data_IF_562065022324
#
_entry.id   IF_562065022324
#
_cell.length_a   1.000
_cell.length_b   1.000
_cell.length_c   1.000
_cell.angle_alpha   90.00
_cell.angle_beta   90.00
_cell.angle_gamma   90.00
#
_symmetry.space_group_name_H-M   'P 1'
#
loop_
_entity.id
_entity.type
_entity.pdbx_description
1 polymer ?
#
# COMPACT_ATOMS: atom_id res chain seq x y z
N UNK A 1 27.38 -26.53 -52.38
CA UNK A 1 26.40 -25.33 -52.65
C UNK A 1 24.82 -25.50 -51.66
N UNK A 2 24.50 -24.21 -51.31
CA UNK A 2 23.34 -24.65 -49.98
C UNK A 2 22.98 -25.40 -48.97
N UNK A 3 23.56 -24.80 -48.19
CA UNK A 3 22.01 -24.66 -46.58
C UNK A 3 22.30 -24.05 -45.43
N UNK A 4 22.47 -22.78 -45.31
CA UNK A 4 22.12 -21.91 -44.10
C UNK A 4 21.41 -20.72 -44.29
N UNK A 5 20.05 -20.86 -44.41
CA UNK A 5 19.09 -19.76 -44.33
C UNK A 5 18.86 -19.77 -42.38
N UNK A 6 19.71 -18.70 -42.08
CA UNK A 6 19.63 -18.79 -40.78
C UNK A 6 18.08 -17.30 -40.84
N UNK A 7 17.11 -17.77 -40.18
CA UNK A 7 16.12 -17.05 -39.70
C UNK A 7 16.60 -16.09 -38.97
N UNK A 8 16.95 -15.04 -39.83
CA UNK A 8 17.16 -13.20 -39.56
C UNK A 8 15.36 -12.73 -39.71
N UNK A 9 14.87 -13.20 -38.43
CA UNK A 9 13.46 -12.48 -38.49
C UNK A 9 14.22 -11.59 -36.75
N UNK A 10 14.36 -10.42 -37.13
CA UNK A 10 14.76 -9.66 -36.08
C UNK A 10 14.16 -9.73 -34.52
N UNK A 11 12.38 -10.08 -35.04
CA UNK A 11 11.40 -10.37 -33.47
C UNK A 11 11.69 -11.75 -33.01
N UNK A 12 12.45 -12.34 -33.82
CA UNK A 12 12.32 -13.99 -33.33
C UNK A 12 13.77 -13.75 -31.95
N UNK A 13 14.92 -13.71 -33.03
CA UNK A 13 15.65 -13.01 -32.49
C UNK A 13 15.98 -12.60 -31.22
N UNK A 14 15.18 -11.41 -31.14
CA UNK A 14 14.67 -10.63 -30.04
C UNK A 14 14.05 -11.60 -29.04
N UNK A 15 13.14 -12.46 -29.52
CA UNK A 15 12.09 -13.12 -28.66
C UNK A 15 13.34 -14.51 -27.94
N UNK A 16 14.45 -14.77 -28.60
CA UNK A 16 15.42 -15.74 -28.31
C UNK A 16 16.37 -14.95 -27.08
N UNK A 17 16.61 -14.65 -27.63
CA UNK A 17 17.46 -13.52 -26.60
C UNK A 17 17.00 -12.96 -25.26
N UNK A 18 15.80 -12.97 -25.03
CA UNK A 18 14.60 -12.03 -24.18
C UNK A 18 14.70 -13.62 -23.27
N UNK A 19 14.38 -15.07 -24.10
CA UNK A 19 14.43 -16.28 -23.32
C UNK A 19 15.71 -16.69 -22.58
N UNK A 20 16.63 -16.37 -22.66
CA UNK A 20 17.85 -16.35 -22.07
C UNK A 20 17.39 -17.19 -21.07
N UNK A 21 17.52 -18.38 -20.92
CA UNK A 21 17.24 -19.57 -19.24
C UNK A 21 16.21 -20.02 -19.04
N UNK A 22 14.90 -19.95 -19.87
CA UNK A 22 13.55 -20.45 -19.91
C UNK A 22 12.73 -19.54 -19.14
N UNK A 23 13.43 -18.02 -18.74
CA UNK A 23 12.34 -17.06 -17.81
C UNK A 23 12.44 -15.77 -19.08
N UNK A 24 11.07 -15.68 -19.36
CA UNK A 24 10.96 -13.95 -19.66
C UNK A 24 12.04 -12.73 -18.83
N UNK A 25 12.92 -11.82 -19.64
CA UNK A 25 12.91 -11.15 -19.13
C UNK A 25 12.42 -10.04 -17.85
N UNK A 26 11.25 -10.10 -18.20
CA UNK A 26 10.19 -9.29 -17.34
C UNK A 26 9.17 -9.82 -16.45
N UNK A 27 9.47 -11.30 -16.63
CA UNK A 27 9.18 -12.31 -14.95
C UNK A 27 10.22 -12.03 -14.07
N UNK A 28 11.87 -12.35 -15.07
CA UNK A 28 13.01 -12.30 -14.29
C UNK A 28 12.77 -10.91 -13.52
N UNK A 29 12.97 -9.93 -14.21
CA UNK A 29 12.29 -8.10 -13.34
C UNK A 29 11.43 -8.43 -12.01
N UNK A 30 10.03 -9.45 -12.45
CA UNK A 30 9.00 -8.68 -11.41
C UNK A 30 9.84 -9.99 -9.87
N UNK A 31 10.40 -10.97 -10.16
CA UNK A 31 11.06 -12.05 -9.10
C UNK A 31 12.09 -10.77 -8.35
N UNK A 32 13.13 -10.27 -9.02
CA UNK A 32 13.60 -9.04 -8.09
C UNK A 32 12.83 -7.53 -7.48
N UNK A 33 11.84 -7.79 -7.54
CA UNK A 33 10.53 -6.81 -6.89
C UNK A 33 10.32 -7.43 -5.29
N UNK A 34 10.20 -6.48 -4.34
CA UNK A 34 10.58 -7.07 -2.74
C UNK A 34 8.83 -6.38 -2.80
N UNK A 35 8.02 -7.66 -2.10
CA UNK A 35 6.60 -6.80 -1.70
C UNK A 35 7.06 -5.69 -0.59
N UNK A 36 5.71 -4.83 -0.79
CA UNK A 36 5.51 -3.88 0.25
C UNK A 36 5.59 -4.22 1.62
N UNK A 37 6.34 -3.90 2.59
CA UNK A 37 6.12 -4.15 3.71
C UNK A 37 5.77 -2.93 4.90
N UNK A 38 5.77 -1.62 4.48
CA UNK A 38 5.34 -0.85 4.78
C UNK A 38 4.62 0.53 4.20
N UNK A 39 3.88 1.30 4.52
CA UNK A 39 3.20 2.44 3.77
C UNK A 39 3.52 3.40 4.98
N UNK A 40 3.83 4.69 4.55
CA UNK A 40 4.02 5.59 5.71
C UNK A 40 3.97 6.93 5.20
N UNK A 41 3.31 7.90 5.45
CA UNK A 41 3.62 9.30 4.83
C UNK A 41 3.06 10.84 6.00
N UNK A 42 2.48 11.43 5.88
CA UNK A 42 2.36 12.90 6.65
C UNK A 42 2.01 12.86 8.19
N UNK A 43 1.44 11.50 8.51
CA UNK A 43 0.99 11.37 9.38
C UNK A 43 2.02 10.88 10.67
N UNK A 44 2.74 10.36 10.25
CA UNK A 44 4.24 10.17 10.95
C UNK A 44 5.30 10.94 10.61
N UNK A 45 5.85 11.72 11.77
CA UNK A 45 6.84 12.83 11.46
C UNK A 45 8.37 12.12 11.83
N UNK A 46 9.52 12.34 11.42
CA UNK A 46 10.37 11.24 11.72
C UNK A 46 11.91 12.41 10.84
N UNK A 47 12.41 13.28 12.04
CA UNK A 47 13.44 14.00 11.46
C UNK A 47 14.61 13.45 10.87
N UNK A 48 15.26 11.92 11.21
CA UNK A 48 15.83 11.73 10.31
C UNK A 48 15.48 10.28 10.15
N UNK A 49 14.60 9.75 8.67
CA UNK A 49 14.58 8.60 8.30
C UNK A 49 15.69 7.82 8.07
N UNK A 50 16.02 7.12 9.58
CA UNK A 50 16.76 6.03 8.99
C UNK A 50 15.96 5.28 8.10
N UNK A 51 15.87 4.54 6.83
CA UNK A 51 15.35 3.95 6.46
C UNK A 51 15.20 2.17 7.23
N UNK A 52 14.04 1.50 7.34
CA UNK A 52 14.04 0.32 8.24
C UNK A 52 15.04 -0.02 7.10
N UNK A 53 16.44 0.16 7.45
CA UNK A 53 17.55 -1.37 6.76
C UNK A 53 17.51 -2.83 7.24
N UNK A 54 15.92 -3.40 6.47
CA UNK A 54 15.81 -4.80 6.66
C UNK A 54 15.79 -5.87 5.16
N UNK A 55 16.53 -6.41 5.00
CA UNK A 55 17.00 -7.35 3.96
C UNK A 55 16.14 -8.11 2.82
N UNK A 56 15.03 -7.68 2.98
CA UNK A 56 13.57 -8.75 2.31
C UNK A 56 12.47 -7.71 1.94
N UNK A 57 12.39 -6.23 2.01
CA UNK A 57 11.05 -5.15 1.82
C UNK A 57 11.09 -3.73 1.44
N UNK A 58 10.10 -3.79 1.10
CA UNK A 58 10.22 -1.92 0.67
C UNK A 58 9.03 -1.11 1.72
N UNK A 59 9.71 -0.19 2.38
CA UNK A 59 8.95 0.56 3.41
C UNK A 59 9.04 2.45 2.11
N UNK A 60 7.50 2.29 1.80
CA UNK A 60 7.24 2.92 0.84
C UNK A 60 6.20 4.32 1.13
N UNK A 61 6.99 5.79 1.00
CA UNK A 61 6.11 6.41 1.05
C UNK A 61 5.13 6.82 0.68
N UNK A 62 4.10 7.28 1.10
CA UNK A 62 2.55 7.52 0.35
C UNK A 62 2.54 8.21 -1.22
N UNK A 63 3.56 9.34 -1.16
CA UNK A 63 3.23 10.19 -2.20
C UNK A 63 4.36 10.07 -3.10
N UNK A 64 5.32 8.34 -2.78
CA UNK A 64 6.08 7.83 -3.98
C UNK A 64 5.54 6.30 -4.59
N UNK A 65 4.39 5.99 -3.18
CA UNK A 65 3.94 5.02 -4.09
C UNK A 65 3.19 4.49 -5.04
N UNK A 66 2.57 5.89 -5.82
CA UNK A 66 2.31 5.90 -7.42
C UNK A 66 3.23 5.55 -8.29
N UNK A 67 4.48 6.22 -8.34
CA UNK A 67 5.77 6.13 -9.17
C UNK A 67 6.48 4.31 -8.72
N UNK A 68 6.39 4.08 -7.44
CA UNK A 68 6.91 2.67 -7.25
C UNK A 68 6.28 1.72 -8.01
N UNK A 69 4.68 1.68 -8.39
CA UNK A 69 3.46 1.44 -8.30
C UNK A 69 3.46 0.69 -10.11
N UNK A 70 3.67 2.24 -10.20
CA UNK A 70 3.66 2.08 -12.34
C UNK A 70 5.14 1.66 -12.89
N UNK A 71 5.64 1.69 -12.14
CA UNK A 71 7.01 0.61 -12.45
C UNK A 71 6.74 -0.79 -12.75
N UNK A 72 6.21 -1.33 -11.23
CA UNK A 72 5.74 -2.63 -11.06
C UNK A 72 4.84 -3.02 -12.44
N UNK A 73 3.73 -2.13 -12.81
CA UNK A 73 2.47 -2.00 -13.62
C UNK A 73 2.97 -2.46 -14.91
N UNK A 74 4.14 -1.66 -15.23
CA UNK A 74 4.58 -1.79 -16.58
C UNK A 74 5.18 -3.13 -16.81
N UNK A 75 5.66 -3.54 -15.92
CA UNK A 75 6.16 -5.28 -15.93
C UNK A 75 5.49 -6.04 -16.38
N UNK A 76 4.25 -6.17 -15.36
CA UNK A 76 2.79 -7.17 -15.19
C UNK A 76 1.93 -6.57 -16.91
N UNK A 77 2.58 -5.96 -16.87
CA UNK A 77 1.31 -5.79 -18.49
C UNK A 77 1.98 -6.11 -19.46
N UNK A 78 3.59 -5.99 -19.64
CA UNK A 78 4.19 -5.92 -20.72
C UNK A 78 4.36 -7.96 -20.56
N UNK A 79 4.31 -8.77 -19.60
CA UNK A 79 3.51 -9.95 -19.27
C UNK A 79 2.03 -10.50 -19.94
N UNK A 80 1.23 -9.41 -19.31
CA UNK A 80 -0.12 -9.77 -19.79
C UNK A 80 -0.71 -9.66 -21.00
N UNK A 81 -0.18 -8.79 -21.64
CA UNK A 81 -0.65 -8.46 -22.68
C UNK A 81 0.11 -9.50 -23.91
N UNK A 82 0.73 -10.46 -23.58
CA UNK A 82 1.49 -11.24 -24.17
C UNK A 82 0.52 -13.03 -24.14
N UNK A 83 -0.50 -13.58 -24.89
CA UNK A 83 -0.94 -14.98 -24.60
C UNK A 83 -0.13 -16.33 -24.18
N UNK A 84 0.98 -16.34 -24.99
CA UNK A 84 1.96 -16.85 -24.27
C UNK A 84 2.60 -16.81 -22.97
N UNK A 85 3.19 -15.54 -22.79
CA UNK A 85 3.30 -14.57 -21.61
C UNK A 85 2.80 -15.21 -19.95
N UNK A 86 1.55 -14.59 -20.54
CA UNK A 86 0.48 -15.16 -19.05
C UNK A 86 0.36 -16.21 -18.96
N UNK A 87 -0.24 -17.29 -19.89
CA UNK A 87 0.52 -18.65 -19.56
C UNK A 87 1.22 -18.87 -18.80
N UNK A 88 2.68 -18.74 -19.26
CA UNK A 88 3.69 -19.12 -18.64
C UNK A 88 3.47 -18.34 -17.10
N UNK A 89 3.43 -17.02 -16.95
CA UNK A 89 3.27 -16.90 -15.84
C UNK A 89 2.00 -17.33 -14.58
N UNK A 90 1.62 -17.51 -15.31
CA UNK A 90 -0.19 -18.98 -14.35
C UNK A 90 0.63 -20.13 -13.67
N UNK A 91 1.83 -20.59 -14.45
CA UNK A 91 2.72 -21.83 -14.24
C UNK A 91 3.75 -20.90 -13.09
N UNK A 92 4.26 -20.05 -13.36
CA UNK A 92 5.48 -19.35 -12.54
C UNK A 92 4.65 -18.87 -11.00
N UNK A 93 3.36 -18.62 -10.81
CA UNK A 93 2.43 -17.80 -9.94
C UNK A 93 2.17 -18.85 -9.43
N UNK A 94 1.97 -20.01 -9.89
CA UNK A 94 1.97 -21.50 -8.58
C UNK A 94 2.70 -22.02 -7.86
N UNK A 95 4.14 -21.52 -8.55
CA UNK A 95 5.74 -21.63 -7.77
C UNK A 95 6.02 -20.99 -6.91
N UNK A 96 6.05 -19.63 -7.72
CA UNK A 96 6.89 -18.59 -7.04
C UNK A 96 5.77 -17.59 -6.17
N UNK A 97 6.65 -17.72 -4.77
CA UNK A 97 5.24 -16.99 -4.01
C UNK A 97 5.82 -15.21 -3.93
N UNK A 98 6.74 -14.66 -4.17
CA UNK A 98 7.03 -13.46 -4.17
C UNK A 98 6.26 -12.74 -5.60
N UNK A 99 6.58 -13.59 -6.70
CA UNK A 99 5.92 -13.30 -7.86
C UNK A 99 4.43 -12.71 -7.53
N UNK A 100 3.94 -13.78 -7.06
CA UNK A 100 2.54 -14.31 -6.74
C UNK A 100 2.03 -12.50 -5.51
N UNK A 101 2.87 -12.42 -4.97
CA UNK A 101 2.65 -11.02 -4.30
C UNK A 101 2.71 -10.03 -4.76
N UNK A 102 3.87 -9.73 -5.75
CA UNK A 102 3.66 -8.57 -6.61
C UNK A 102 2.78 -8.29 -6.92
N UNK A 103 2.26 -9.44 -8.09
CA UNK A 103 1.09 -9.43 -9.08
C UNK A 103 0.14 -8.84 -8.22
N UNK A 104 -0.50 -9.64 -6.94
CA UNK A 104 -1.44 -9.49 -6.30
C UNK A 104 -1.80 -7.73 -5.88
N UNK A 105 -0.49 -7.56 -5.34
CA UNK A 105 -0.27 -5.63 -5.05
C UNK A 105 -0.41 -4.93 -6.30
N UNK A 106 -0.30 -5.41 -7.47
CA UNK A 106 -0.34 -4.39 -8.76
C UNK A 106 -2.34 -4.68 -8.76
N UNK A 107 -2.20 -5.81 -8.54
CA UNK A 107 -4.23 -6.07 -8.93
C UNK A 107 -4.67 -5.42 -8.07
N UNK A 108 -4.74 -5.11 -6.49
CA UNK A 108 -4.87 -4.41 -5.77
C UNK A 108 -5.14 -2.84 -5.63
N UNK A 109 -4.36 -2.50 -6.32
CA UNK A 109 -3.87 -0.98 -6.39
C UNK A 109 -4.70 -0.59 -7.47
N UNK A 110 -4.58 -1.07 -8.69
CA UNK A 110 -5.17 -0.99 -9.81
C UNK A 110 -6.58 -1.40 -9.93
N UNK A 111 -7.23 -1.67 -9.09
CA UNK A 111 -8.04 -2.17 -8.95
C UNK A 111 -9.18 -3.21 -10.07
N UNK A 112 -7.79 -4.08 -10.33
CA UNK A 112 -8.42 -5.46 -11.08
C UNK A 112 -8.65 -6.78 -10.54
N UNK A 113 -10.22 -6.55 -10.53
CA UNK A 113 -10.81 -7.57 -9.22
C UNK A 113 -10.59 -8.67 -10.18
N UNK A 114 -10.73 -8.59 -11.68
CA UNK A 114 -10.93 -9.97 -11.84
C UNK A 114 -9.41 -10.83 -12.35
N UNK A 115 -8.66 -9.94 -12.20
CA UNK A 115 -7.20 -10.50 -11.69
C UNK A 115 -7.39 -11.12 -10.44
N UNK A 116 -7.52 -10.44 -9.58
CA UNK A 116 -7.46 -10.72 -8.07
C UNK A 116 -8.07 -11.97 -7.71
N UNK A 117 -9.23 -12.23 -8.42
CA UNK A 117 -10.15 -13.30 -8.05
C UNK A 117 -9.60 -14.60 -9.10
N UNK A 118 -9.21 -14.44 -9.82
CA UNK A 118 -8.49 -15.00 -11.12
C UNK A 118 -7.75 -15.70 -10.37
N UNK A 119 -6.44 -15.02 -9.02
CA UNK A 119 -5.64 -15.63 -8.84
C UNK A 119 -6.03 -16.19 -7.33
N UNK A 120 -6.85 -15.66 -6.49
CA UNK A 120 -7.59 -16.54 -5.55
C UNK A 120 -8.18 -17.70 -5.71
N UNK A 121 -9.16 -17.91 -6.78
CA UNK A 121 -9.67 -19.44 -7.73
C UNK A 121 -8.58 -20.10 -7.50
N UNK A 122 -7.58 -19.74 -8.63
CA UNK A 122 -6.81 -20.92 -8.45
C UNK A 122 -5.78 -21.05 -7.57
N UNK A 123 -5.35 -20.69 -6.28
CA UNK A 123 -5.09 -21.04 -5.13
C UNK A 123 -6.03 -21.80 -4.61
N UNK A 124 -7.63 -21.60 -4.23
CA UNK A 124 -8.63 -21.55 -3.35
C UNK A 124 -8.29 -23.59 -4.08
N UNK A 125 -8.50 -23.30 -4.89
CA UNK A 125 -8.20 -25.12 -5.72
C UNK A 125 -7.30 -26.14 -5.35
N UNK A 126 -6.29 -25.49 -4.97
CA UNK A 126 -4.46 -25.94 -4.58
C UNK A 126 -4.35 -26.17 -3.16
N UNK A 127 -4.94 -26.74 -2.31
CA UNK A 127 -4.48 -26.91 -0.89
C UNK A 127 -3.14 -26.84 -0.71
N UNK A 128 -1.64 -26.98 -1.48
CA UNK A 128 -1.07 -27.26 -1.06
C UNK A 128 0.04 -25.95 -1.91
N UNK A 129 -0.05 -24.84 -2.47
CA UNK A 129 0.18 -23.58 -2.50
C UNK A 129 0.23 -22.44 -1.10
N UNK A 130 1.71 -21.83 -1.21
CA UNK A 130 2.05 -21.54 -0.29
C UNK A 130 0.58 -19.90 -0.77
N UNK A 131 -0.27 -19.56 0.75
CA UNK A 131 -1.04 -18.65 0.37
C UNK A 131 -0.81 -17.06 0.22
N UNK A 132 -1.23 -16.37 -0.88
CA UNK A 132 -0.64 -14.82 -0.45
C UNK A 132 -0.48 -14.28 0.63
N UNK A 133 0.59 -13.84 0.85
CA UNK A 133 1.70 -13.30 1.59
C UNK A 133 1.40 -11.94 1.66
N UNK A 134 1.37 -11.14 0.37
CA UNK A 134 0.89 -9.93 0.75
C UNK A 134 0.32 -9.06 1.73
N UNK A 135 1.05 -8.30 2.83
CA UNK A 135 -0.07 -7.80 3.68
C UNK A 135 -0.90 -6.70 3.67
N UNK A 136 -0.18 -5.60 2.83
CA UNK A 136 -0.48 -4.74 2.68
C UNK A 136 -1.86 -4.27 1.81
N UNK A 137 -2.31 -5.22 1.12
CA UNK A 137 -3.12 -5.08 0.21
C UNK A 137 -4.76 -4.38 0.42
N UNK A 138 -4.76 -4.30 1.57
CA UNK A 138 -6.21 -3.76 1.91
C UNK A 138 -5.59 -1.82 1.63
N UNK A 139 -4.02 -1.75 2.28
CA UNK A 139 -4.00 -0.47 2.17
C UNK A 139 -3.90 0.31 0.69
N UNK A 140 -3.50 -1.14 -0.23
CA UNK A 140 -3.52 -0.47 -1.59
C UNK A 140 -4.58 -0.03 -2.41
N UNK A 141 -5.51 -1.14 -1.76
CA UNK A 141 -7.21 -0.75 -1.95
C UNK A 141 -7.83 -0.01 -1.42
N UNK A 142 -7.46 0.82 -0.20
CA UNK A 142 -7.58 1.65 0.33
C UNK A 142 -7.32 2.98 -0.57
N UNK A 143 -5.88 2.99 -0.93
CA UNK A 143 -5.18 4.09 -1.50
C UNK A 143 -5.82 4.90 -2.60
N UNK A 144 -6.05 3.91 -3.15
CA UNK A 144 -7.28 4.04 -4.36
C UNK A 144 -8.80 4.59 -4.42
N UNK A 145 -9.40 4.08 -3.52
CA UNK A 145 -10.91 3.88 -3.17
C UNK A 145 -11.21 2.81 -3.69
N UNK A 146 -11.13 1.41 -3.81
CA UNK A 146 -11.00 0.19 -4.52
C UNK A 146 -11.99 -0.60 -3.53
N UNK A 147 -13.30 -0.06 -3.28
CA UNK A 147 -14.01 -0.74 -2.01
C UNK A 147 -14.83 -1.93 -2.79
N UNK A 148 -14.83 -2.70 -4.12
CA UNK A 148 -15.17 -4.01 -4.70
C UNK A 148 -14.26 -4.82 -4.11
N UNK A 149 -12.74 -4.27 -4.63
CA UNK A 149 -11.80 -5.04 -4.11
C UNK A 149 -11.38 -5.36 -2.47
N UNK A 150 -11.90 -4.54 -1.83
CA UNK A 150 -12.09 -4.69 -0.32
C UNK A 150 -13.04 -5.31 -0.11
N UNK A 151 -14.11 -5.35 -0.74
CA UNK A 151 -15.09 -6.15 0.00
C UNK A 151 -14.90 -7.88 -0.26
N UNK A 152 -14.26 -8.09 -1.68
CA UNK A 152 -14.33 -8.79 -2.14
C UNK A 152 -12.70 -9.46 -1.49
N UNK A 153 -11.71 -9.03 -0.81
CA UNK A 153 -10.56 -9.26 0.31
C UNK A 153 -11.27 -10.04 1.25
N UNK A 154 -12.40 -9.02 2.04
CA UNK A 154 -12.88 -9.44 3.09
C UNK A 154 -13.49 -10.92 2.98
N UNK A 155 -14.31 -11.09 1.91
CA UNK A 155 -15.12 -12.53 1.83
C UNK A 155 -14.62 -13.30 1.69
N UNK A 156 -13.30 -13.15 0.95
CA UNK A 156 -12.45 -14.41 0.95
C UNK A 156 -12.15 -15.15 2.35
N UNK A 157 -11.81 -14.78 3.14
CA UNK A 157 -11.17 -14.70 4.48
C UNK A 157 -9.75 -14.87 4.10
N UNK A 158 -9.43 -13.36 3.47
CA UNK A 158 -7.78 -13.58 3.36
C UNK A 158 -7.43 -12.61 4.70
N UNK A 159 -7.07 -13.59 5.91
CA UNK A 159 -7.14 -13.17 7.36
C UNK A 159 -6.25 -14.03 7.58
N UNK A 160 -4.84 -14.21 7.66
CA UNK A 160 -3.99 -14.67 7.87
C UNK A 160 -3.74 -13.78 9.47
N UNK A 161 -3.13 -14.44 10.41
CA UNK A 161 -2.96 -13.10 11.61
C UNK A 161 -1.89 -12.07 10.90
N UNK A 162 -1.15 -12.60 10.41
CA UNK A 162 -0.59 -11.44 9.57
C UNK A 162 -0.77 -10.33 8.84
N UNK A 163 -1.69 -10.66 7.90
CA UNK A 163 -2.36 -9.47 7.23
C UNK A 163 -3.06 -8.75 8.45
N UNK A 164 -3.83 -9.45 9.38
CA UNK A 164 -4.85 -8.38 10.57
C UNK A 164 -3.43 -7.54 11.07
N UNK A 165 -2.45 -7.90 11.48
CA UNK A 165 -1.61 -7.07 12.21
C UNK A 165 -1.41 -6.09 11.32
N UNK A 166 -1.14 -6.50 9.79
CA UNK A 166 -0.50 -5.69 9.05
C UNK A 166 -1.71 -4.12 9.07
N UNK A 167 -3.05 -4.74 8.54
CA UNK A 167 -4.31 -3.89 8.54
C UNK A 167 -4.08 -2.62 9.33
N UNK A 168 -3.85 -3.12 11.10
CA UNK A 168 -3.35 -2.42 12.16
C UNK A 168 -2.49 -1.37 11.87
N UNK A 169 -1.36 -1.42 11.10
CA UNK A 169 -0.12 -0.43 11.06
C UNK A 169 0.18 -1.03 12.57
N UNK A 170 2.11 -0.14 12.55
CA UNK A 170 2.48 0.20 13.67
C UNK A 170 3.19 1.04 13.58
N UNK A 171 4.06 1.20 14.90
CA UNK A 171 4.50 2.78 15.28
C UNK A 171 5.50 3.74 14.29
N UNK A 172 5.74 2.88 13.04
CA UNK A 172 5.94 3.44 11.62
C UNK A 172 5.45 3.26 10.20
N UNK A 173 4.19 2.35 10.41
CA UNK A 173 3.73 2.04 9.30
C UNK A 173 1.90 2.78 9.67
N UNK A 174 1.41 2.51 8.41
CA UNK A 174 0.15 3.01 8.10
C UNK A 174 -1.13 2.09 8.43
N UNK A 175 -2.25 2.28 9.23
CA UNK A 175 -3.39 1.28 9.58
C UNK A 175 -4.31 1.55 7.61
N UNK A 176 -4.76 0.51 7.37
CA UNK A 176 -5.56 0.85 6.09
C UNK A 176 -6.54 1.66 6.32
N UNK A 177 -7.22 1.68 7.14
CA UNK A 177 -7.85 3.20 7.69
C UNK A 177 -7.05 4.83 7.69
N UNK A 178 -6.31 4.52 8.08
CA UNK A 178 -4.90 5.65 8.02
C UNK A 178 -4.93 5.87 6.63
N UNK A 179 -4.71 5.20 5.56
CA UNK A 179 -4.63 5.31 4.20
C UNK A 179 -6.05 5.64 3.92
N UNK A 180 -7.30 4.94 3.92
CA UNK A 180 -8.49 5.69 3.52
C UNK A 180 -8.85 6.86 3.80
N UNK A 181 -8.23 7.04 5.28
CA UNK A 181 -8.58 8.98 5.64
C UNK A 181 -7.85 9.35 5.10
N UNK A 182 -6.61 9.81 4.97
CA UNK A 182 -5.77 10.56 4.46
C UNK A 182 -6.04 10.61 2.86
N UNK A 183 -6.55 8.99 2.25
CA UNK A 183 -6.92 9.78 0.52
C UNK A 183 -8.47 10.39 0.51
N UNK A 184 -9.13 10.58 1.43
CA UNK A 184 -10.54 11.03 1.58
C UNK A 184 -11.54 9.83 1.34
N UNK A 185 -11.64 8.34 1.19
CA UNK A 185 -12.17 7.80 0.59
C UNK A 185 -13.03 7.06 1.26
N UNK A 186 -14.10 7.88 1.55
CA UNK A 186 -15.30 7.42 2.70
C UNK A 186 -15.83 6.51 2.29
N UNK A 187 -16.25 5.86 1.82
CA UNK A 187 -16.76 4.50 1.39
C UNK A 187 -16.13 3.21 1.31
N UNK A 188 -14.40 3.23 1.49
CA UNK A 188 -13.80 2.45 1.56
C UNK A 188 -13.19 2.47 3.21
N UNK A 189 -13.77 4.01 4.36
CA UNK A 189 -13.26 4.12 5.22
C UNK A 189 -14.63 3.31 6.13
N UNK A 190 -15.91 3.75 5.88
CA UNK A 190 -16.81 2.71 6.29
C UNK A 190 -17.12 1.38 5.88
N UNK A 191 -16.41 0.90 4.87
CA UNK A 191 -16.32 -0.84 4.38
C UNK A 191 -15.51 -1.34 5.45
N UNK A 192 -14.22 -0.93 5.54
CA UNK A 192 -13.07 -1.29 6.77
C UNK A 192 -13.62 -1.18 8.13
N UNK A 193 -14.23 0.18 8.94
CA UNK A 193 -14.49 0.10 9.77
C UNK A 193 -15.55 -0.08 10.39
N UNK A 194 -16.57 -0.87 9.58
CA UNK A 194 -17.53 -1.49 9.71
C UNK A 194 -17.10 -2.65 9.89
N UNK A 195 -16.09 -3.67 9.07
CA UNK A 195 -15.58 -4.73 8.94
C UNK A 195 -15.21 -4.96 10.50
N UNK A 196 -14.17 -4.37 10.77
CA UNK A 196 -13.24 -4.33 12.20
C UNK A 196 -14.16 -4.42 12.95
N UNK A 197 -15.41 -3.87 13.59
CA UNK A 197 -15.96 -3.89 14.98
C UNK A 197 -17.01 -5.83 14.30
N UNK A 198 -16.60 -6.18 13.18
CA UNK A 198 -17.27 -7.49 13.24
C UNK A 198 -16.13 -8.85 13.81
N UNK A 199 -15.05 -8.40 13.50
CA UNK A 199 -13.99 -8.99 13.76
C UNK A 199 -13.81 -8.93 15.35
N UNK A 200 -14.18 -7.96 15.80
CA UNK A 200 -13.94 -7.47 17.15
C UNK A 200 -14.72 -8.38 18.11
N UNK A 201 -16.31 -8.21 17.60
CA UNK A 201 -17.12 -9.28 17.83
C UNK A 201 -17.27 -10.57 18.38
N UNK A 202 -15.96 -11.03 16.97
CA UNK A 202 -15.64 -12.99 17.15
C UNK A 202 -15.06 -12.75 17.43
N UNK A 203 -14.17 -11.71 18.48
CA UNK A 203 -13.06 -11.97 19.33
C UNK A 203 -11.50 -12.45 18.63
N UNK A 204 -11.69 -12.81 17.32
CA UNK A 204 -10.60 -13.64 17.02
C UNK A 204 -9.39 -12.74 16.88
N UNK A 205 -9.43 -11.63 16.94
CA UNK A 205 -7.61 -11.14 16.88
C UNK A 205 -7.46 -9.62 17.04
N UNK A 206 -8.32 -9.22 18.52
CA UNK A 206 -7.94 -8.31 19.37
C UNK A 206 -7.38 -7.01 18.52
N UNK A 207 -8.04 -6.53 17.36
CA UNK A 207 -8.29 -5.51 16.61
C UNK A 207 -9.16 -4.28 17.34
N UNK A 208 -9.17 -4.28 18.46
CA UNK A 208 -9.22 -4.04 19.67
C UNK A 208 -9.65 -2.24 20.19
N UNK A 209 -10.09 -1.32 20.07
CA UNK A 209 -10.47 -0.18 20.25
C UNK A 209 -9.29 1.10 19.61
N UNK A 210 -8.39 0.62 18.91
CA UNK A 210 -7.21 1.76 18.34
C UNK A 210 -6.75 1.27 17.23
N UNK A 211 -7.63 0.83 16.51
CA UNK A 211 -7.23 0.20 14.99
C UNK A 211 -7.56 2.02 14.05
N UNK A 212 -7.92 3.20 14.72
CA UNK A 212 -8.13 4.26 13.73
C UNK A 212 -6.95 5.40 14.31
N UNK A 213 -6.24 5.09 14.88
CA UNK A 213 -4.90 5.79 14.64
C UNK A 213 -4.51 5.80 16.63
N UNK A 214 -3.65 4.72 16.70
CA UNK A 214 -2.75 4.39 18.28
C UNK A 214 -2.94 5.32 19.34
N UNK A 215 -3.55 4.25 20.77
CA UNK A 215 -3.38 4.91 21.94
C UNK A 215 -3.18 3.59 23.02
N UNK A 216 -2.58 4.53 24.05
CA UNK A 216 -1.13 4.39 24.07
C UNK A 216 -0.57 3.58 24.10
N UNK A 217 0.45 3.61 23.53
CA UNK A 217 1.84 3.28 22.95
C UNK A 217 2.45 2.97 24.53
N UNK A 218 3.16 0.98 24.58
CA UNK A 218 3.83 1.12 25.82
C UNK A 218 4.86 1.85 26.32
N UNK A 219 4.87 2.08 27.67
CA UNK A 219 5.89 3.48 27.97
C UNK A 219 7.43 2.98 27.52
N UNK A 220 7.89 1.74 27.00
CA UNK A 220 8.96 1.47 26.58
C UNK A 220 8.74 2.21 25.11
N UNK A 221 7.76 1.55 24.41
CA UNK A 221 7.28 2.48 23.07
C UNK A 221 7.89 3.51 22.59
N UNK A 222 6.84 4.59 23.77
CA UNK A 222 6.66 6.17 24.12
C UNK A 222 8.18 6.16 23.82
N UNK A 223 9.10 6.06 25.48
CA UNK A 223 10.71 6.26 25.45
C UNK A 223 11.10 6.17 23.94
N UNK A 224 11.16 5.06 23.21
CA UNK A 224 11.91 4.33 21.93
C UNK A 224 11.57 5.63 21.15
N UNK A 225 10.30 6.08 20.71
CA UNK A 225 9.64 7.07 19.80
C UNK A 225 10.02 8.41 20.11
N UNK A 226 10.26 8.88 21.66
CA UNK A 226 10.48 10.48 22.03
C UNK A 226 12.36 10.38 21.72
N UNK A 227 13.19 9.22 22.01
CA UNK A 227 14.36 8.39 21.75
C UNK A 227 14.88 8.95 20.26
N UNK A 228 14.11 8.38 19.40
CA UNK A 228 14.01 8.27 17.84
C UNK A 228 13.16 10.00 16.78
N UNK A 229 12.80 10.77 17.79
CA UNK A 229 12.35 11.48 17.37
C UNK A 229 11.22 11.50 16.31
N UNK A 230 10.91 10.34 17.04
CA UNK A 230 9.04 9.97 15.70
C UNK A 230 7.98 10.28 16.02
N UNK A 231 7.33 11.22 15.81
CA UNK A 231 5.21 11.54 16.03
C UNK A 231 5.23 11.34 15.13
N UNK A 232 3.72 10.98 16.00
CA UNK A 232 2.34 10.19 15.11
C UNK A 232 1.38 11.33 15.42
N UNK A 233 0.44 11.42 14.73
CA UNK A 233 -0.51 12.77 14.26
C UNK A 233 -1.61 11.85 13.76
N UNK A 234 -2.67 11.64 14.94
CA UNK A 234 -3.97 10.56 14.69
C UNK A 234 -4.82 11.18 13.39
N UNK A 235 -5.27 10.31 12.49
CA UNK A 235 -6.13 10.37 11.37
C UNK A 235 -6.92 11.51 11.39
N UNK A 236 -7.69 11.40 12.37
CA UNK A 236 -9.05 12.50 13.11
C UNK A 236 -8.38 14.09 12.94
N UNK A 237 -7.16 14.26 13.67
CA UNK A 237 -6.85 15.12 13.81
C UNK A 237 -6.19 16.18 12.39
N UNK A 238 -5.82 15.46 11.74
CA UNK A 238 -4.99 15.62 10.34
C UNK A 238 -6.41 15.89 9.06
N UNK A 239 -7.40 14.55 9.52
CA UNK A 239 -8.54 15.08 8.56
C UNK A 239 -9.27 16.07 8.76
N UNK A 240 -9.59 16.95 10.24
CA UNK A 240 -9.71 18.43 10.57
C UNK A 240 -9.34 19.20 10.28
N UNK A 241 -7.76 19.34 10.03
CA UNK A 241 -6.74 19.93 9.23
C UNK A 241 -6.58 20.20 8.20
N UNK A 242 -7.34 19.17 7.34
CA UNK A 242 -7.21 19.11 5.85
C UNK A 242 -8.39 19.71 5.79
N UNK A 243 -9.82 19.74 6.46
CA UNK A 243 -10.66 20.22 6.33
C UNK A 243 -11.58 19.37 5.16
N UNK A 244 -11.19 17.92 5.75
CA UNK A 244 -12.20 16.68 5.13
C UNK A 244 -13.70 16.27 5.85
N UNK A 245 -14.52 17.26 6.19
CA UNK A 245 -15.92 16.77 6.64
C UNK A 245 -16.62 15.81 6.67
N UNK A 246 -16.53 14.45 5.57
CA UNK A 246 -17.76 13.60 5.26
C UNK A 246 -15.66 12.45 5.76
N UNK A 247 -14.99 12.55 5.73
CA UNK A 247 -13.76 11.58 6.75
C UNK A 247 -14.10 11.68 8.11
N UNK A 248 -14.36 13.20 8.56
CA UNK A 248 -14.10 14.02 10.14
C UNK A 248 -15.61 12.91 10.22
N UNK A 249 -16.72 13.18 9.75
CA UNK A 249 -17.83 12.44 10.44
C UNK A 249 -17.85 11.01 10.24
N UNK A 250 -17.45 10.56 9.61
CA UNK A 250 -17.25 8.86 9.72
C UNK A 250 -16.25 8.40 10.60
N UNK A 251 -15.31 9.07 11.02
CA UNK A 251 -14.23 8.94 11.91
C UNK A 251 -14.56 9.14 13.24
N UNK A 252 -15.97 9.99 13.79
CA UNK A 252 -16.04 10.16 14.69
C UNK A 252 -17.18 9.00 15.01
N UNK A 253 -18.13 8.75 14.09
CA UNK A 253 -19.50 7.76 13.91
C UNK A 253 -18.53 6.29 14.21
N UNK A 254 -17.38 5.95 14.06
CA UNK A 254 -16.73 4.92 14.57
C UNK A 254 -15.73 4.92 15.75
N UNK A 255 -16.36 6.21 16.21
CA UNK A 255 -15.13 6.39 17.59
C UNK A 255 -13.83 6.37 17.82
N UNK A 256 -13.30 7.14 16.60
CA UNK A 256 -11.93 7.58 16.43
C UNK A 256 -11.28 8.26 18.33
N UNK A 257 -9.93 8.61 18.23
CA UNK A 257 -10.12 8.90 19.42
C UNK A 257 -9.59 10.27 18.66
N UNK A 258 -9.51 11.88 19.42
CA UNK A 258 -9.09 12.72 19.58
C UNK A 258 -7.73 12.95 20.73
N UNK A 259 -6.69 14.05 19.95
CA UNK A 259 -5.54 13.94 20.67
C UNK A 259 -6.27 14.58 22.20
N UNK A 260 -7.00 15.43 22.21
CA UNK A 260 -7.72 15.99 23.48
C UNK A 260 -8.61 14.81 24.80
N UNK A 261 -9.13 13.91 24.27
CA UNK A 261 -10.01 13.16 24.55
C UNK A 261 -8.16 12.06 25.49
N UNK A 262 -7.61 11.88 24.46
CA UNK A 262 -6.46 10.90 25.29
C UNK A 262 -6.04 11.49 26.34
N UNK A 263 -5.79 12.80 26.52
CA UNK A 263 -5.16 13.63 27.59
C UNK A 263 -6.00 13.71 28.60
N UNK A 264 -7.37 13.80 28.42
CA UNK A 264 -8.29 13.55 29.83
C UNK A 264 -8.53 12.25 30.57
N UNK A 265 -8.62 11.33 29.85
CA UNK A 265 -8.07 9.88 30.48
C UNK A 265 -7.21 9.12 30.37
N UNK A 266 -5.74 10.01 30.44
CA UNK A 266 -4.46 10.27 30.63
C UNK A 266 -4.14 10.65 31.84
N UNK A 267 -4.51 10.33 33.01
CA UNK A 267 -3.92 11.02 34.34
C UNK A 267 -2.71 10.17 34.40
N UNK A 268 -1.69 11.11 34.79
CA UNK A 268 -0.42 11.33 35.36
C UNK A 268 0.57 10.93 34.16
N UNK A 269 0.99 10.58 32.55
CA UNK A 269 2.01 10.23 32.26
C UNK A 269 2.08 12.09 31.65
N UNK A 270 2.97 12.97 32.05
CA UNK A 270 3.54 14.12 31.94
C UNK A 270 4.56 14.55 30.54
N UNK A 271 3.64 15.69 30.01
CA UNK A 271 5.00 16.59 29.23
C UNK A 271 5.21 15.79 27.73
N UNK A 272 4.50 14.89 26.88
CA UNK A 272 5.16 14.88 25.53
C UNK A 272 4.35 16.49 25.27
N UNK A 273 5.07 17.14 24.91
CA UNK A 273 4.55 18.27 23.64
C UNK A 273 4.00 17.75 22.25
N UNK A 274 2.41 17.39 22.27
CA UNK A 274 2.18 17.36 21.16
C UNK A 274 1.89 18.54 20.60
N UNK A 275 2.34 18.92 19.20
CA UNK A 275 2.32 20.19 19.09
C UNK A 275 1.14 19.95 18.50
N UNK A 276 -0.30 21.54 18.89
CA UNK A 276 -0.88 21.50 18.14
C UNK A 276 -0.55 22.56 16.57
N UNK A 277 -1.02 21.90 15.28
CA UNK A 277 -1.00 22.59 14.30
C UNK A 277 -1.97 23.56 14.06
N UNK A 278 -1.74 24.24 14.93
CA UNK A 278 -2.52 25.50 14.51
C UNK A 278 -1.36 26.37 13.76
N UNK A 279 -1.19 26.24 12.35
CA UNK A 279 -0.79 27.21 11.64
C UNK A 279 -1.48 27.06 10.48
N UNK A 280 -2.19 27.89 9.75
CA UNK A 280 -2.45 28.38 8.91
C UNK A 280 -1.60 27.43 7.71
N UNK A 281 -2.08 26.76 7.09
CA UNK A 281 -1.94 26.23 5.71
C UNK A 281 -2.19 27.48 4.40
N UNK A 282 -0.92 28.58 4.92
CA UNK A 282 -0.71 28.96 3.28
C UNK A 282 -0.16 27.99 2.33
N UNK A 283 -1.44 28.01 1.84
CA UNK A 283 -0.84 27.53 -0.20
C UNK A 283 -0.29 28.09 -0.26
N UNK A 284 1.29 27.48 -1.04
CA UNK A 284 2.04 28.44 -2.01
C UNK A 284 1.10 28.81 -3.41
N UNK A 285 0.16 29.24 -3.48
CA UNK A 285 0.25 29.94 -4.74
C UNK A 285 0.88 30.68 -5.37
N UNK A 286 2.04 29.95 -6.31
CA UNK A 286 2.90 30.41 -7.18
C UNK A 286 2.34 30.69 -8.64
N UNK A 287 1.94 31.37 -8.87
CA UNK A 287 1.51 31.19 -10.33
C UNK A 287 2.70 30.64 -10.98
N UNK A 288 3.07 29.54 -11.86
CA UNK A 288 3.67 29.59 -12.73
C UNK A 288 3.91 30.66 -14.29
N UNK A 289 4.67 31.39 -13.55
CA UNK A 289 5.35 32.03 -15.07
C UNK A 289 5.84 31.57 -16.22
N UNK A 290 4.69 30.59 -16.95
CA UNK A 290 5.22 30.23 -18.54
C UNK A 290 6.23 30.94 -19.26
N UNK A 291 7.68 31.19 -19.13
CA UNK A 291 8.28 31.95 -19.84
C UNK A 291 8.73 31.21 -20.94
N UNK A 292 7.64 31.57 -21.97
CA UNK A 292 8.09 30.96 -23.60
C UNK A 292 8.66 32.07 -24.00
N UNK A 293 10.31 30.74 -24.35
CA UNK A 293 11.11 31.49 -25.18
C UNK A 293 10.64 30.78 -26.21
N UNK A 294 9.47 31.59 -27.11
CA UNK A 294 10.21 31.63 -28.63
C UNK A 294 11.17 31.83 -29.23
N UNK A 295 12.06 30.71 -29.78
CA UNK A 295 12.87 31.07 -30.51
C UNK A 295 12.43 31.90 -31.92
N UNK A 296 12.35 32.67 -32.38
CA UNK A 296 12.54 33.81 -33.68
C UNK A 296 13.35 32.81 -35.09
N UNK A 297 13.49 32.78 -35.08
CA UNK A 297 14.69 32.37 -36.48
C UNK A 297 13.51 32.96 -37.86
N UNK A 298 14.91 33.38 -38.25
CA UNK A 298 14.24 34.51 -40.10
C UNK A 298 14.02 35.25 -40.09
N UNK A 299 14.25 36.63 -40.90
CA UNK A 299 15.12 36.55 -42.04
C UNK A 299 16.74 37.35 -41.60
#
# INVERSE_FOLDING_TARGET
MASTVVFVCPPLLSCITAFQHGQLGSIRALKQCFPIQGIHGRLIVQDKLKQPCEQNGCYVHMDDLPAFMECRRLLVDVVLNCPHKAAALHEYLARDQRLRDVVTEVAAFYGRINLLQGLVSTLAFCFTLPRIHARFLFHLAAYHGHAEVLANLLATNYSSQDVIAARRGDELTYSDVEVAAERGHVTCLELLATSSKQMDRRNIFGLDRNYFGLLPLSLSTTLWMTGENIQRIHALDAAIANGQEDVVACLRKHGAPKLADCAAKGSTIGKVKYIHISHKIVLPTRPMKIRRRVKLRHA
#
